data_IF_353240900819
#
_entry.id   IF_353240900819
#
_cell.length_a   1.000
_cell.length_b   1.000
_cell.length_c   1.000
_cell.angle_alpha   90.00
_cell.angle_beta   90.00
_cell.angle_gamma   90.00
#
_symmetry.space_group_name_H-M   'P 1'
#
loop_
_entity.id
_entity.type
_entity.pdbx_description
1 polymer ?
#
# COMPACT_ATOMS: atom_id res chain seq x y z
N UNK A 1 -11.50 -3.69 14.47
CA UNK A 1 -12.02 -5.29 14.55
C UNK A 1 -12.46 -5.97 15.94
N UNK A 2 -13.78 -6.41 16.12
CA UNK A 2 -14.07 -7.08 17.34
C UNK A 2 -13.49 -8.66 16.63
N UNK A 3 -13.48 -9.40 18.22
CA UNK A 3 -12.78 -10.96 18.37
C UNK A 3 -13.52 -12.00 17.27
N UNK A 4 -14.82 -11.58 17.17
CA UNK A 4 -15.72 -12.39 16.31
C UNK A 4 -15.73 -11.84 14.95
N UNK A 5 -16.22 -10.61 14.40
CA UNK A 5 -15.40 -10.35 13.38
C UNK A 5 -14.31 -10.72 12.70
N UNK A 6 -13.22 -10.78 13.58
CA UNK A 6 -11.48 -11.50 12.87
C UNK A 6 -11.44 -12.62 12.71
N UNK A 7 -12.16 -13.65 13.92
CA UNK A 7 -12.08 -15.24 13.69
C UNK A 7 -13.28 -15.23 12.24
N UNK A 8 -13.87 -13.99 11.86
CA UNK A 8 -14.33 -14.84 10.22
C UNK A 8 -13.74 -14.59 9.18
N UNK A 9 -13.23 -13.41 9.72
CA UNK A 9 -12.54 -12.83 8.36
C UNK A 9 -11.21 -13.95 8.12
N UNK A 10 -10.56 -14.13 9.48
CA UNK A 10 -9.44 -15.02 9.13
C UNK A 10 -9.82 -16.94 9.07
N UNK A 11 -11.06 -16.97 9.01
CA UNK A 11 -11.39 -18.47 8.12
C UNK A 11 -11.49 -18.26 7.00
N UNK A 12 -12.43 -17.25 6.83
CA UNK A 12 -12.39 -16.66 5.52
C UNK A 12 -10.84 -16.90 4.68
N UNK A 13 -10.01 -16.38 5.04
CA UNK A 13 -8.63 -15.98 4.54
C UNK A 13 -7.75 -17.83 4.84
N UNK A 14 -8.11 -18.16 5.73
CA UNK A 14 -7.58 -19.67 5.91
C UNK A 14 -8.46 -20.86 4.50
N UNK A 15 -9.61 -20.51 4.27
CA UNK A 15 -10.16 -21.45 3.61
C UNK A 15 -9.87 -21.04 1.76
N UNK A 16 -9.70 -19.84 1.14
CA UNK A 16 -9.55 -19.19 0.23
C UNK A 16 -8.11 -18.88 -0.06
N UNK A 17 -7.59 -18.46 0.68
CA UNK A 17 -6.05 -17.91 0.49
C UNK A 17 -5.16 -18.71 -0.56
N UNK A 18 -4.50 -18.98 -1.32
CA UNK A 18 -4.12 -19.76 -2.27
C UNK A 18 -2.67 -20.04 -1.32
N UNK A 19 -2.22 -21.56 -1.71
CA UNK A 19 -0.86 -22.16 -0.76
C UNK A 19 0.25 -20.91 -1.49
N UNK A 20 0.85 -20.19 -0.34
CA UNK A 20 2.07 -19.32 -0.63
C UNK A 20 2.17 -17.71 -0.45
N UNK A 21 0.36 -17.92 -0.40
CA UNK A 21 -0.37 -16.38 -0.52
C UNK A 21 -0.60 -15.76 1.23
N UNK A 22 -0.96 -14.92 1.14
CA UNK A 22 -1.57 -14.30 2.69
C UNK A 22 -2.66 -13.48 2.09
N UNK A 23 -3.60 -13.26 3.75
CA UNK A 23 -4.65 -12.05 3.49
C UNK A 23 -4.25 -11.58 4.81
N UNK A 24 -5.03 -10.48 4.47
CA UNK A 24 -5.08 -8.89 5.24
C UNK A 24 -5.80 -8.27 5.31
N UNK A 25 -6.76 -7.52 6.61
CA UNK A 25 -7.72 -6.63 6.86
C UNK A 25 -6.96 -5.67 7.12
N UNK A 26 -7.37 -4.20 6.30
CA UNK A 26 -7.35 -2.88 6.17
C UNK A 26 -8.10 -2.18 6.27
N UNK A 27 -7.81 -0.89 6.32
CA UNK A 27 -8.99 0.18 6.31
C UNK A 27 -9.49 0.05 7.63
N UNK A 28 -10.94 0.94 8.36
CA UNK A 28 -11.46 1.25 9.19
C UNK A 28 -11.54 0.15 10.57
N UNK A 29 -12.15 -0.80 10.33
CA UNK A 29 -12.08 -2.13 10.71
C UNK A 29 -10.64 -2.44 11.06
N UNK A 30 -9.60 -2.26 10.71
CA UNK A 30 -8.45 -2.65 11.76
C UNK A 30 -8.03 -1.59 12.39
N UNK A 31 -8.39 -0.40 12.42
CA UNK A 31 -7.79 0.66 13.11
C UNK A 31 -8.54 1.04 14.32
N UNK A 32 -10.12 0.66 14.29
CA UNK A 32 -10.72 0.62 15.73
C UNK A 32 -11.28 -0.87 16.27
N UNK A 33 -11.43 -0.12 17.53
CA UNK A 33 -12.14 -0.87 18.74
C UNK A 33 -13.44 -1.26 18.53
N UNK A 34 -14.15 -2.13 17.82
CA UNK A 34 -14.91 -2.94 17.41
C UNK A 34 -16.44 -2.30 17.15
N UNK A 35 -16.12 -0.87 16.75
CA UNK A 35 -17.76 -0.44 16.97
C UNK A 35 -18.01 0.71 15.34
N UNK A 36 -17.29 0.30 14.70
CA UNK A 36 -17.62 0.76 13.39
C UNK A 36 -18.49 -0.15 12.26
N UNK A 37 -19.36 0.57 11.59
CA UNK A 37 -20.37 -0.39 10.84
C UNK A 37 -19.66 0.33 9.58
N UNK A 38 -18.83 0.37 9.56
CA UNK A 38 -17.75 0.38 8.29
C UNK A 38 -17.66 -0.96 7.19
N UNK A 39 -17.74 -0.59 6.06
CA UNK A 39 -17.26 -2.02 5.37
C UNK A 39 -15.98 -2.82 6.27
N UNK A 40 -15.87 -3.92 5.41
CA UNK A 40 -14.70 -4.83 5.99
C UNK A 40 -13.97 -4.68 4.50
N UNK A 41 -12.60 -4.01 4.59
CA UNK A 41 -11.67 -4.51 3.22
C UNK A 41 -10.62 -5.21 3.66
N UNK A 42 -10.77 -6.18 2.74
CA UNK A 42 -9.78 -7.63 2.79
C UNK A 42 -9.16 -7.60 1.56
N UNK A 43 -7.79 -8.01 1.64
CA UNK A 43 -7.22 -8.13 0.48
C UNK A 43 -6.49 -9.79 0.52
N UNK A 44 -6.84 -10.99 -0.15
CA UNK A 44 -6.06 -11.70 -0.33
C UNK A 44 -4.93 -11.93 -1.58
N UNK A 45 -3.83 -12.45 -1.25
CA UNK A 45 -2.83 -12.37 -2.28
C UNK A 45 -2.21 -13.74 -2.42
N UNK A 46 -2.08 -13.82 -4.09
CA UNK A 46 -1.62 -15.42 -4.50
C UNK A 46 -0.92 -15.13 -5.85
N UNK A 47 -0.51 -16.70 -6.20
CA UNK A 47 -0.10 -16.46 -7.36
C UNK A 47 -0.76 -16.15 -8.36
N UNK A 48 -1.74 -16.70 -8.77
CA UNK A 48 -2.54 -16.12 -9.80
C UNK A 48 -4.13 -16.21 -9.43
N UNK A 49 -5.02 -15.14 -9.89
CA UNK A 49 -6.19 -14.50 -9.70
C UNK A 49 -7.20 -15.65 -9.82
N UNK A 50 -8.37 -16.20 -8.76
CA UNK A 50 -9.44 -17.01 -8.87
C UNK A 50 -9.96 -17.11 -9.85
N UNK A 51 -10.46 -18.24 -10.90
CA UNK A 51 -11.06 -17.97 -11.83
C UNK A 51 -12.55 -17.62 -11.63
N UNK A 52 -13.42 -17.29 -12.48
CA UNK A 52 -14.55 -16.04 -12.00
C UNK A 52 -15.69 -16.84 -10.83
N UNK A 53 -15.73 -17.91 -11.01
CA UNK A 53 -16.90 -18.81 -9.52
C UNK A 53 -16.14 -18.89 -8.23
N UNK A 54 -14.79 -18.98 -8.15
CA UNK A 54 -14.62 -18.83 -6.86
C UNK A 54 -14.29 -17.74 -6.47
N UNK A 55 -13.89 -16.37 -7.29
CA UNK A 55 -13.71 -14.92 -7.12
C UNK A 55 -15.12 -14.65 -6.45
N UNK A 56 -16.54 -15.22 -7.45
CA UNK A 56 -18.28 -14.81 -7.05
C UNK A 56 -18.73 -15.25 -5.34
N UNK A 57 -18.02 -16.80 -5.41
CA UNK A 57 -17.94 -17.18 -3.61
C UNK A 57 -17.62 -16.55 -2.52
N UNK A 58 -15.91 -15.93 -3.08
CA UNK A 58 -15.38 -15.34 -2.03
C UNK A 58 -16.25 -13.77 -1.85
N UNK A 59 -16.67 -13.09 -3.11
CA UNK A 59 -17.44 -11.84 -2.79
C UNK A 59 -18.69 -12.33 -2.23
N UNK A 60 -19.25 -13.64 -2.31
CA UNK A 60 -20.54 -13.34 -1.16
C UNK A 60 -20.26 -13.94 0.32
N UNK A 61 -19.31 -14.41 0.64
CA UNK A 61 -18.91 -15.10 1.26
C UNK A 61 -18.22 -13.48 2.44
N UNK A 62 -17.70 -12.26 1.53
CA UNK A 62 -17.11 -11.12 2.24
C UNK A 62 -18.80 -10.67 2.75
N UNK A 63 -19.20 -10.19 1.55
CA UNK A 63 -21.13 -10.09 2.02
C UNK A 63 -22.19 -10.73 2.73
N UNK A 64 -21.49 -12.00 3.22
CA UNK A 64 -22.28 -12.55 4.48
C UNK A 64 -21.22 -12.31 5.42
N UNK A 65 -20.52 -11.96 5.59
CA UNK A 65 -19.67 -10.99 6.77
C UNK A 65 -20.10 -9.79 7.19
N UNK A 66 -20.34 -9.45 6.32
CA UNK A 66 -21.18 -7.74 6.37
C UNK A 66 -22.13 -7.87 6.56
N UNK A 67 -23.35 -8.95 6.46
CA UNK A 67 -24.58 -8.63 7.13
C UNK A 67 -24.66 -9.56 8.54
N UNK A 68 -24.20 -10.45 8.66
CA UNK A 68 -23.72 -11.14 10.01
C UNK A 68 -23.29 -10.52 10.85
N UNK A 69 -22.31 -9.24 10.76
CA UNK A 69 -21.67 -8.52 11.70
C UNK A 69 -22.94 -6.81 11.68
N UNK A 70 -23.83 -6.85 10.77
CA UNK A 70 -24.22 -5.43 10.73
C UNK A 70 -23.36 -4.31 10.08
N UNK A 71 -22.02 -4.75 8.86
CA UNK A 71 -21.73 -3.94 8.36
C UNK A 71 -22.22 -3.00 7.41
N UNK A 72 -22.02 -1.72 6.12
CA UNK A 72 -22.45 -1.57 5.60
C UNK A 72 -21.58 -2.10 4.12
N UNK A 73 -22.18 -2.26 3.42
CA UNK A 73 -21.22 -2.38 2.13
C UNK A 73 -20.67 -1.08 1.54
N UNK A 74 -19.45 -1.06 1.05
CA UNK A 74 -18.93 -0.10 0.22
C UNK A 74 -19.02 -1.11 -1.31
N UNK A 75 -19.57 -0.11 -2.16
CA UNK A 75 -19.88 -0.18 -3.78
C UNK A 75 -18.79 0.15 -4.63
N UNK A 76 -18.06 1.87 -4.20
CA UNK A 76 -17.78 2.34 -4.57
C UNK A 76 -16.59 1.99 -5.88
N UNK A 77 -15.60 1.25 -5.23
CA UNK A 77 -14.57 -0.24 -5.53
C UNK A 77 -15.36 -1.50 -5.49
N UNK A 78 -15.51 -1.98 -6.77
CA UNK A 78 -15.92 -3.35 -6.94
C UNK A 78 -14.71 -4.30 -6.09
N UNK A 79 -15.06 -5.43 -5.48
CA UNK A 79 -14.90 -6.15 -4.35
C UNK A 79 -13.80 -6.95 -5.56
N UNK A 80 -14.51 -7.46 -6.82
CA UNK A 80 -13.35 -8.26 -8.06
C UNK A 80 -11.76 -7.16 -7.86
N UNK A 81 -12.11 -6.11 -7.79
CA UNK A 81 -10.94 -5.08 -8.07
C UNK A 81 -9.96 -5.25 -6.41
N UNK A 82 -10.79 -5.01 -5.52
CA UNK A 82 -10.51 -4.72 -4.11
C UNK A 82 -9.71 -6.53 -3.73
N UNK A 83 -10.66 -7.12 -3.39
CA UNK A 83 -10.31 -8.38 -2.62
C UNK A 83 -9.14 -8.95 -2.91
N UNK A 84 -8.79 -9.39 -3.99
CA UNK A 84 -8.11 -10.36 -4.44
C UNK A 84 -6.38 -9.44 -5.49
N UNK A 85 -5.78 -9.49 -4.93
CA UNK A 85 -3.79 -9.49 -5.50
C UNK A 85 -3.21 -10.40 -5.98
N UNK A 86 -2.63 -10.81 -7.26
CA UNK A 86 -1.55 -11.64 -7.77
C UNK A 86 -0.59 -10.90 -7.36
N UNK A 87 1.03 -12.05 -6.90
CA UNK A 87 2.22 -11.55 -6.74
C UNK A 87 2.82 -10.36 -7.40
N UNK A 88 1.91 -10.42 -8.98
CA UNK A 88 2.53 -9.18 -10.18
C UNK A 88 2.01 -8.04 -9.89
N UNK A 89 0.46 -8.01 -9.07
CA UNK A 89 -0.11 -6.74 -8.57
C UNK A 89 0.76 -6.36 -7.69
N UNK A 90 1.29 -6.81 -6.56
CA UNK A 90 2.09 -6.40 -5.25
C UNK A 90 3.32 -5.43 -5.45
N UNK A 91 3.89 -6.85 -7.04
CA UNK A 91 5.19 -6.26 -7.88
C UNK A 91 5.01 -5.07 -8.37
N UNK A 92 3.65 -4.45 -8.78
CA UNK A 92 3.55 -3.23 -9.26
C UNK A 92 3.56 -1.62 -8.21
N UNK A 93 2.89 -2.57 -7.38
CA UNK A 93 2.45 -1.53 -6.50
C UNK A 93 3.55 -0.81 -5.82
N UNK A 94 4.56 -1.96 -5.09
CA UNK A 94 6.05 -1.89 -4.42
C UNK A 94 7.09 -1.39 -5.45
N UNK A 95 6.37 -1.18 -6.67
CA UNK A 95 7.39 -1.04 -7.41
C UNK A 95 7.12 0.85 -8.58
N UNK A 96 6.06 1.26 -7.61
CA UNK A 96 5.31 2.65 -7.48
C UNK A 96 4.80 2.93 -9.27
N UNK A 97 4.21 1.84 -9.80
CA UNK A 97 3.68 1.84 -11.06
C UNK A 97 2.13 2.35 -10.98
N UNK A 98 1.75 2.72 -10.19
CA UNK A 98 0.57 3.23 -10.64
C UNK A 98 0.96 4.58 -10.00
N UNK A 99 1.73 5.32 -10.12
CA UNK A 99 2.21 6.63 -9.99
C UNK A 99 3.05 6.88 -11.29
N UNK A 100 2.28 8.36 -12.00
CA UNK A 100 2.77 8.90 -13.03
C UNK A 100 4.39 9.63 -12.92
N UNK A 101 4.96 9.74 -13.51
CA UNK A 101 6.59 10.26 -13.49
C UNK A 101 6.64 11.32 -14.94
N UNK A 102 6.44 12.27 -14.17
CA UNK A 102 7.34 13.98 -14.85
C UNK A 102 8.46 13.63 -15.12
N UNK A 103 9.32 14.14 -16.03
CA UNK A 103 10.58 14.89 -15.86
C UNK A 103 11.38 13.15 -15.48
N UNK A 104 11.00 11.93 -15.09
CA UNK A 104 11.62 10.91 -14.07
C UNK A 104 11.48 11.25 -12.91
N UNK A 105 10.32 11.99 -12.05
CA UNK A 105 9.74 12.62 -10.89
C UNK A 105 8.49 11.70 -10.71
N UNK A 106 8.30 10.52 -9.47
CA UNK A 106 7.07 10.30 -9.21
C UNK A 106 6.00 11.39 -8.63
N UNK A 107 5.01 11.70 -9.79
CA UNK A 107 3.68 12.48 -9.21
C UNK A 107 2.54 11.75 -8.22
N UNK A 108 2.04 11.83 -7.58
CA UNK A 108 0.90 11.52 -7.10
C UNK A 108 -0.25 12.28 -7.53
N UNK A 109 -1.27 11.64 -8.49
CA UNK A 109 -2.79 12.45 -8.17
C UNK A 109 -3.52 12.21 -7.37
N UNK A 110 -4.35 13.21 -7.02
CA UNK A 110 -5.56 12.80 -6.48
C UNK A 110 -6.19 11.74 -6.27
N UNK A 111 -7.44 11.45 -5.88
CA UNK A 111 -8.61 10.73 -5.80
C UNK A 111 -9.36 10.98 -6.95
N UNK A 112 -9.83 10.35 -7.65
CA UNK A 112 -10.77 10.57 -8.53
C UNK A 112 -12.13 9.89 -8.33
N UNK A 113 -13.16 10.95 -8.18
CA UNK A 113 -14.32 9.46 -7.54
C UNK A 113 -15.08 9.62 -8.54
N UNK A 114 -14.19 8.59 -9.97
CA UNK A 114 -14.83 8.36 -10.66
C UNK A 114 -14.87 6.87 -11.08
N UNK A 115 -16.05 6.02 -11.41
CA UNK A 115 -15.88 4.49 -10.79
C UNK A 115 -14.64 3.82 -12.07
N UNK A 116 -14.94 4.61 -13.07
CA UNK A 116 -13.73 3.77 -13.85
C UNK A 116 -12.44 4.04 -13.70
N UNK A 117 -12.19 4.74 -12.90
CA UNK A 117 -10.70 5.11 -11.91
C UNK A 117 -10.48 4.54 -10.84
N UNK A 118 -12.01 4.49 -9.94
CA UNK A 118 -11.91 3.52 -8.71
C UNK A 118 -11.42 1.88 -8.95
N UNK A 119 -12.02 1.86 -10.30
CA UNK A 119 -11.45 -0.02 -10.52
C UNK A 119 -10.61 -0.17 -11.82
N UNK A 120 -9.95 1.22 -11.74
CA UNK A 120 -8.44 1.16 -12.89
C UNK A 120 -7.40 0.23 -12.17
N UNK A 121 -6.01 -0.54 -12.76
CA UNK A 121 -5.29 -1.00 -11.93
C UNK A 121 -4.39 -0.44 -11.39
N UNK A 122 -4.52 1.04 -11.72
CA UNK A 122 -3.57 2.26 -11.14
C UNK A 122 -4.20 2.06 -9.68
N UNK A 123 -5.40 2.36 -9.56
CA UNK A 123 -6.08 2.66 -8.39
C UNK A 123 -6.15 1.55 -7.51
N UNK A 124 -6.23 0.07 -8.03
CA UNK A 124 -5.94 -0.93 -7.23
C UNK A 124 -4.52 -1.58 -6.59
N UNK A 125 -3.82 -0.91 -7.38
CA UNK A 125 -2.06 -1.10 -6.83
C UNK A 125 -2.13 0.09 -5.87
N UNK A 126 -2.68 1.14 -5.82
CA UNK A 126 -2.44 2.33 -4.18
C UNK A 126 -3.35 1.28 -3.31
N UNK A 127 -4.38 0.72 -3.48
CA UNK A 127 -5.05 0.19 -2.20
C UNK A 127 -4.14 -1.16 -1.64
N UNK A 128 -3.34 -1.65 -2.68
CA UNK A 128 -2.70 -2.48 -2.32
C UNK A 128 -1.38 -2.06 -1.41
N UNK A 129 -1.22 -1.01 -1.99
CA UNK A 129 0.60 -0.20 -1.25
C UNK A 129 -0.49 0.02 -0.14
N UNK A 130 -1.37 0.96 -0.07
CA UNK A 130 -2.40 1.02 1.47
C UNK A 130 -2.24 -0.09 2.18
N UNK A 131 -2.66 -0.95 2.20
CA UNK A 131 -3.14 -2.59 2.21
C UNK A 131 -2.11 -2.95 3.26
N UNK A 132 -1.17 -2.74 2.42
CA UNK A 132 0.55 -3.26 3.04
C UNK A 132 1.48 -2.20 4.13
N UNK A 133 0.83 -0.81 4.15
CA UNK A 133 2.01 0.86 5.01
C UNK A 133 1.05 1.37 5.78
N UNK A 134 -0.21 1.25 5.63
CA UNK A 134 -1.13 1.67 6.87
C UNK A 134 -1.41 0.42 8.51
N UNK A 135 -2.17 0.56 9.11
CA UNK A 135 -2.66 -0.43 9.88
C UNK A 135 -3.46 -1.09 8.93
N UNK A 136 -2.92 -2.23 9.28
CA UNK A 136 -3.72 -3.55 8.91
C UNK A 136 -3.56 -4.96 10.01
N UNK A 137 -4.48 -5.94 10.21
CA UNK A 137 -4.29 -7.15 10.22
C UNK A 137 -4.12 -8.01 9.62
N UNK A 138 -2.58 -9.17 9.73
CA UNK A 138 -2.63 -10.05 9.34
C UNK A 138 -3.29 -11.37 9.61
N UNK A 139 -3.94 -11.82 8.33
CA UNK A 139 -5.59 -12.89 8.68
C UNK A 139 -4.73 -14.26 8.81
N UNK A 140 -3.92 -14.35 8.14
CA UNK A 140 -3.11 -15.44 7.93
C UNK A 140 -2.22 -16.12 6.32
N UNK A 141 -2.13 -17.19 6.84
CA UNK A 141 -0.84 -17.49 5.46
C UNK A 141 0.88 -17.50 5.62
N UNK A 142 1.62 -17.42 4.52
CA UNK A 142 2.54 -17.23 4.42
C UNK A 142 3.23 -15.60 4.52
N UNK A 143 3.51 -16.07 6.47
CA UNK A 143 4.37 -14.97 7.07
C UNK A 143 5.91 -14.31 6.45
N UNK A 144 6.29 -15.13 5.61
CA UNK A 144 7.76 -14.63 5.12
C UNK A 144 7.46 -13.83 4.08
N UNK A 145 6.56 -14.29 3.30
CA UNK A 145 6.33 -13.34 2.04
C UNK A 145 5.32 -11.97 2.22
N UNK A 146 4.55 -12.40 3.22
CA UNK A 146 3.83 -11.07 3.74
C UNK A 146 5.14 -10.19 3.97
N UNK A 147 5.91 -10.27 5.39
CA UNK A 147 7.07 -9.50 5.89
C UNK A 147 7.34 -8.92 4.23
N UNK A 148 8.12 -9.77 3.63
CA UNK A 148 9.11 -9.69 2.24
C UNK A 148 8.30 -8.05 2.19
N UNK A 149 6.99 -8.55 1.24
CA UNK A 149 6.64 -7.21 0.51
C UNK A 149 5.79 -6.25 1.20
N UNK A 150 5.35 -6.29 2.75
CA UNK A 150 5.92 -5.19 3.41
C UNK A 150 6.94 -4.38 3.85
N UNK A 151 8.11 -4.79 3.66
CA UNK A 151 8.94 -4.64 3.44
C UNK A 151 9.53 -3.62 2.72
N UNK A 152 9.50 -3.94 1.24
CA UNK A 152 9.22 -3.55 -0.06
C UNK A 152 8.29 -2.01 -0.01
N UNK A 153 7.22 -2.25 0.69
CA UNK A 153 5.97 -1.56 0.31
C UNK A 153 6.35 -0.16 1.55
N UNK A 154 7.05 -0.67 2.36
CA UNK A 154 7.36 0.64 3.39
C UNK A 154 8.81 1.42 3.00
N UNK A 155 9.67 0.48 1.81
CA UNK A 155 10.69 1.41 1.08
C UNK A 155 9.74 1.98 -0.16
N UNK A 156 9.16 1.54 -1.10
CA UNK A 156 8.54 2.21 -1.60
C UNK A 156 7.59 3.33 -1.39
N UNK A 157 6.70 3.39 -0.09
CA UNK A 157 6.02 4.77 0.27
C UNK A 157 7.81 5.93 0.19
N UNK A 158 8.56 5.82 0.83
CA UNK A 158 9.61 6.58 1.39
C UNK A 158 10.38 7.12 0.12
N UNK A 159 10.31 6.38 -0.91
CA UNK A 159 10.46 6.67 -2.56
C UNK A 159 10.17 7.70 -2.89
N UNK A 160 8.45 7.28 -2.88
CA UNK A 160 7.44 8.31 -3.34
C UNK A 160 7.84 9.35 -2.96
N UNK A 161 7.86 9.49 -1.57
CA UNK A 161 7.83 10.89 -0.54
C UNK A 161 8.69 11.77 -1.11
N UNK A 162 10.10 10.92 -1.21
CA UNK A 162 11.46 11.85 -1.22
C UNK A 162 11.43 12.58 -3.03
N UNK A 163 10.63 11.61 -4.18
CA UNK A 163 10.22 11.73 -4.87
C UNK A 163 9.29 13.31 -5.19
N UNK A 164 8.32 13.69 -4.90
CA UNK A 164 7.42 14.12 -4.30
C UNK A 164 7.61 15.55 -3.79
N UNK A 165 8.63 15.41 -2.82
CA UNK A 165 9.31 16.80 -2.36
C UNK A 165 10.61 17.84 -3.05
N UNK A 166 11.35 16.48 -3.84
CA UNK A 166 11.62 17.04 -4.75
C UNK A 166 13.33 17.98 -3.84
N UNK A 167 13.33 18.08 -2.94
CA UNK A 167 14.50 18.39 -1.93
C UNK A 167 15.89 18.13 -1.86
N UNK A 168 16.98 18.17 -1.62
CA UNK A 168 17.89 17.26 -1.32
C UNK A 168 18.63 16.86 0.15
N UNK A 169 17.08 17.40 1.31
CA UNK A 169 17.38 16.98 2.41
C UNK A 169 15.75 16.55 2.88
N UNK A 170 15.36 15.48 3.93
CA UNK A 170 14.10 15.21 3.81
C UNK A 170 14.43 14.59 5.53
N UNK A 171 13.19 14.80 6.12
CA UNK A 171 13.00 14.26 7.78
C UNK A 171 12.03 13.38 7.64
N UNK A 172 11.54 12.43 8.32
CA UNK A 172 10.45 11.74 8.56
C UNK A 172 9.13 12.75 8.09
N UNK A 173 9.00 13.69 9.03
CA UNK A 173 7.83 14.60 9.00
C UNK A 173 7.53 15.01 7.58
N UNK A 174 8.49 15.71 6.84
CA UNK A 174 8.54 16.41 5.84
C UNK A 174 8.06 14.76 4.57
N UNK A 175 8.32 13.83 4.55
CA UNK A 175 7.63 12.67 3.76
C UNK A 175 6.23 12.14 4.40
N UNK A 176 6.04 12.35 5.87
CA UNK A 176 4.88 12.26 6.23
C UNK A 176 3.61 13.25 6.25
N UNK A 177 3.74 14.15 5.71
CA UNK A 177 3.67 15.59 5.18
C UNK A 177 3.16 15.02 3.80
N UNK A 178 4.69 15.07 2.63
CA UNK A 178 4.32 14.39 1.21
C UNK A 178 3.29 13.72 1.08
N UNK A 179 2.80 12.46 2.32
CA UNK A 179 2.14 11.24 1.60
C UNK A 179 0.72 11.88 2.35
N UNK A 180 0.23 13.05 2.79
CA UNK A 180 -0.54 13.17 3.66
C UNK A 180 -1.35 14.13 3.07
N UNK A 181 -0.73 15.07 2.52
CA UNK A 181 -1.04 16.49 2.17
C UNK A 181 -0.69 16.91 0.70
N UNK A 182 -1.28 17.23 -0.57
CA UNK A 182 -0.81 18.23 -1.51
C UNK A 182 -1.28 19.60 -1.27
N UNK A 183 -0.66 20.63 -2.38
CA UNK A 183 -0.40 21.76 -2.50
C UNK A 183 -2.39 22.19 -2.85
N UNK A 184 -3.24 22.86 -2.07
CA UNK A 184 -3.91 22.73 -2.11
C UNK A 184 -5.24 22.00 -1.21
N UNK A 185 -5.02 21.70 -0.41
CA UNK A 185 -5.48 20.62 0.86
C UNK A 185 -6.26 19.67 0.53
N UNK A 186 -5.98 19.24 -0.43
CA UNK A 186 -6.52 17.65 -0.30
C UNK A 186 -6.10 16.79 0.03
N UNK A 187 -6.51 15.41 1.26
CA UNK A 187 -6.18 14.72 2.11
C UNK A 187 -6.65 13.54 2.37
N UNK A 188 -6.16 12.77 3.53
CA UNK A 188 -6.87 11.08 3.53
C UNK A 188 -7.20 10.18 2.44
N UNK A 189 -8.31 9.98 2.45
CA UNK A 189 -9.07 8.96 1.33
C UNK A 189 -9.04 9.92 -0.27
N UNK A 190 -8.90 11.08 -0.10
CA UNK A 190 -8.78 11.81 -1.55
C UNK A 190 -7.51 12.43 -2.05
N UNK A 191 -6.75 12.03 -1.34
CA UNK A 191 -5.02 11.87 -1.86
C UNK A 191 -4.55 10.09 -2.02
N UNK A 192 -3.92 9.93 -0.94
CA UNK A 192 -3.20 9.12 -0.74
C UNK A 192 -3.65 7.85 0.20
N UNK A 193 -4.75 8.15 0.93
CA UNK A 193 -5.29 7.38 1.94
C UNK A 193 -4.56 7.05 3.41
N UNK A 194 -3.45 8.20 3.08
CA UNK A 194 -2.96 8.14 4.89
C UNK A 194 -3.06 9.12 6.04
N UNK A 195 -3.49 8.79 6.80
CA UNK A 195 -3.80 9.81 7.62
C UNK A 195 -2.58 9.98 8.71
N UNK A 196 -1.61 11.26 9.06
CA UNK A 196 -0.61 11.61 10.20
C UNK A 196 -0.79 10.74 11.55
N UNK A 197 -0.15 9.78 11.97
CA UNK A 197 -0.08 9.15 13.39
C UNK A 197 1.28 8.63 13.62
N UNK A 198 1.57 7.43 14.67
CA UNK A 198 2.71 6.88 15.21
C UNK A 198 2.65 5.63 14.14
N UNK A 199 1.75 5.30 13.28
CA UNK A 199 1.86 3.82 12.79
C UNK A 199 2.95 4.56 11.17
N UNK A 200 2.06 5.59 10.39
CA UNK A 200 2.99 5.96 9.34
C UNK A 200 4.19 6.40 9.34
N UNK A 201 4.62 7.36 10.47
CA UNK A 201 5.78 7.82 10.54
C UNK A 201 6.70 6.48 11.18
N UNK A 202 6.33 5.53 11.87
CA UNK A 202 6.93 4.20 11.91
C UNK A 202 7.54 3.39 10.11
N UNK A 203 6.36 3.40 9.55
CA UNK A 203 6.25 2.76 8.23
C UNK A 203 6.88 3.57 7.55
N UNK A 204 7.18 5.29 7.30
CA UNK A 204 8.45 5.81 6.67
C UNK A 204 10.10 5.77 7.28
N UNK A 205 9.95 6.01 8.56
CA UNK A 205 11.24 5.78 9.38
C UNK A 205 12.03 4.08 8.67
N UNK A 206 10.71 3.06 8.75
CA UNK A 206 11.11 1.75 8.65
C UNK A 206 11.91 1.93 7.21
N UNK A 207 10.86 2.55 6.36
CA UNK A 207 11.47 3.07 4.83
C UNK A 207 12.91 3.46 4.74
N UNK A 208 12.87 5.00 5.06
CA UNK A 208 14.23 5.47 5.10
C UNK A 208 15.00 4.57 5.89
N UNK A 209 15.24 3.95 6.75
CA UNK A 209 16.17 3.25 7.24
C UNK A 209 16.81 2.13 5.89
N UNK A 210 15.83 1.71 5.40
CA UNK A 210 16.09 0.54 4.35
C UNK A 210 16.75 1.13 3.10
N UNK A 211 15.94 1.76 2.87
CA UNK A 211 16.82 3.03 1.61
C UNK A 211 18.87 3.21 2.20
N UNK A 212 18.61 3.74 4.12
CA UNK A 212 20.17 3.98 3.96
C UNK A 212 20.59 2.70 4.33
N UNK A 213 20.36 1.27 4.46
CA UNK A 213 20.76 0.27 4.29
C UNK A 213 21.52 -0.04 2.95
N UNK A 214 20.34 0.53 1.83
CA UNK A 214 21.03 0.29 0.38
C UNK A 214 21.92 1.41 0.09
N UNK A 215 22.32 2.48 0.66
CA UNK A 215 23.05 3.27 0.25
C UNK A 215 22.76 4.42 -0.74
N UNK A 216 21.05 4.54 -0.52
CA UNK A 216 20.38 4.96 -1.67
C UNK A 216 20.09 6.73 -1.19
N UNK A 217 20.26 6.84 0.23
CA UNK A 217 19.99 8.04 1.01
C UNK A 217 21.11 7.41 2.32
N UNK A 218 21.64 8.85 2.38
CA UNK A 218 22.62 8.86 4.05
C UNK A 218 21.48 9.89 5.17
N UNK A 219 22.57 9.55 6.33
CA UNK A 219 21.55 10.47 7.30
C UNK A 219 22.44 11.34 7.51
N UNK A 220 21.87 12.71 7.82
CA UNK A 220 22.63 14.17 8.35
C UNK A 220 22.02 14.22 9.13
N UNK A 221 23.09 14.73 10.51
CA UNK A 221 22.67 15.18 11.60
C UNK A 221 22.02 14.52 12.13
N UNK A 222 21.82 12.85 12.37
CA UNK A 222 20.81 12.06 13.05
C UNK A 222 19.48 11.76 13.06
N UNK A 223 18.66 13.16 12.02
CA UNK A 223 17.50 13.13 12.11
C UNK A 223 16.86 13.63 9.97
N UNK A 224 18.21 13.68 9.45
CA UNK A 224 17.40 14.47 7.69
C UNK A 224 18.42 12.93 7.34
N UNK A 225 17.82 13.07 6.10
CA UNK A 225 18.07 12.06 4.99
C UNK A 225 18.36 12.75 3.79
N UNK A 226 19.75 12.60 2.98
CA UNK A 226 20.17 13.06 1.73
C UNK A 226 20.37 12.40 0.71
N UNK A 227 19.79 12.33 -0.32
CA UNK A 227 20.11 11.17 -1.11
C UNK A 227 21.33 11.43 -1.74
N UNK A 228 21.62 9.92 -2.13
CA UNK A 228 23.24 9.86 -2.42
C UNK A 228 23.30 10.32 -3.96
N UNK A 229 24.43 11.44 -4.61
CA UNK A 229 24.58 11.08 -5.48
C UNK A 229 25.07 9.34 -6.62
N UNK A 230 24.26 9.02 -7.10
CA UNK A 230 24.66 8.07 -7.87
C UNK A 230 25.84 9.00 -8.54
N UNK A 231 26.84 8.36 -8.50
CA UNK A 231 27.98 9.07 -9.22
C UNK A 231 27.50 8.53 -10.88
N UNK A 232 26.97 8.50 -11.81
CA UNK A 232 27.60 8.47 -13.36
C UNK A 232 28.65 8.06 -13.18
N UNK A 233 29.08 6.85 -13.24
CA UNK A 233 30.29 6.24 -14.02
C UNK A 233 30.52 6.72 -15.27
N UNK A 234 31.87 7.65 -15.38
CA UNK A 234 32.12 8.32 -16.40
C UNK A 234 32.30 7.62 -17.65
N UNK A 235 31.44 7.40 -18.34
CA UNK A 235 31.43 6.68 -19.96
C UNK A 235 32.69 7.95 -20.18
N UNK A 236 33.88 7.23 -20.46
CA UNK A 236 34.78 7.67 -20.59
C UNK A 236 34.81 7.66 -22.22
N UNK A 237 35.32 9.15 -22.89
CA UNK A 237 35.44 9.05 -24.57
C UNK A 237 36.58 7.63 -24.95
N UNK A 238 36.01 6.67 -25.17
CA UNK A 238 36.33 5.76 -25.81
C UNK A 238 36.86 6.18 -27.13
N UNK A 239 37.64 6.25 -27.67
CA UNK A 239 39.09 6.70 -28.62
C UNK A 239 38.33 6.28 -30.17
N UNK A 240 38.10 7.12 -30.72
CA UNK A 240 37.99 7.35 -32.36
C UNK A 240 39.60 7.19 -32.49
N UNK A 241 40.10 6.24 -33.25
CA UNK A 241 41.18 5.64 -34.48
C UNK A 241 40.78 4.89 -35.45
#
# INVERSE_FOLDING_TARGET
>A
MTPELFAAAAQLCRTSTPVGGYGLAYGSQAVGAGYSDSDLDLVLVGRHRPGYHIMNDLVAAVCKIHDDFGLRTDTEVDYETKLFATFADVDSAVGLRCFSRISGVLSADPVVADRRWLNSPAFAQRLILNALTSEHVFLGGSVARYRADRARAEQAIAVLAISMLGVPEVTVLDAVRALTEVPGGVRGKDFLGYTPGARLCSTVQSGLASLVARNLVEVIGGTRFRRCHVRDEQVGPGHAA
#
